data_IF_465167037458
#
_entry.id   IF_465167037458
#
_cell.length_a   1.000
_cell.length_b   1.000
_cell.length_c   1.000
_cell.angle_alpha   90.00
_cell.angle_beta   90.00
_cell.angle_gamma   90.00
#
_symmetry.space_group_name_H-M   'P 1'
#
loop_
_entity.id
_entity.type
_entity.pdbx_description
1 polymer ?
#
# COMPACT_ATOMS: atom_id res chain seq x y z
N UNK A 1 7.05 -10.88 71.07
CA UNK A 1 7.68 -10.81 69.89
C UNK A 1 7.12 -11.04 68.43
N UNK A 2 5.52 -11.19 68.70
CA UNK A 2 5.13 -11.10 67.47
C UNK A 2 4.32 -9.95 66.97
N UNK A 3 4.21 -8.62 67.61
CA UNK A 3 3.64 -7.71 67.32
C UNK A 3 4.58 -7.08 66.46
N UNK A 4 6.13 -6.97 66.28
CA UNK A 4 7.16 -6.17 65.43
C UNK A 4 6.88 -7.15 64.53
N UNK A 5 7.07 -8.45 64.09
CA UNK A 5 6.36 -9.37 62.75
C UNK A 5 5.40 -8.23 62.36
N UNK A 6 4.53 -7.91 62.27
CA UNK A 6 3.03 -7.86 61.81
C UNK A 6 3.18 -6.56 61.72
N UNK A 7 4.19 -5.30 61.99
CA UNK A 7 3.94 -4.15 61.60
C UNK A 7 5.54 -4.08 60.12
N UNK A 8 6.51 -5.12 60.54
CA UNK A 8 7.10 -5.12 59.34
C UNK A 8 6.59 -6.16 58.33
N UNK A 9 5.81 -6.71 57.98
CA UNK A 9 4.86 -7.97 57.09
C UNK A 9 4.23 -6.69 56.16
N UNK A 10 3.28 -5.63 57.05
CA UNK A 10 2.36 -4.69 56.44
C UNK A 10 3.57 -3.73 55.69
N UNK A 11 4.58 -3.05 56.05
CA UNK A 11 5.59 -2.61 55.61
C UNK A 11 5.98 -3.21 54.36
N UNK A 12 6.20 -4.18 54.58
CA UNK A 12 7.25 -5.04 53.35
C UNK A 12 5.91 -5.53 52.26
N UNK A 13 4.39 -4.97 52.36
CA UNK A 13 3.55 -5.34 51.62
C UNK A 13 3.40 -4.03 50.95
N UNK A 14 3.32 -2.80 51.71
CA UNK A 14 3.11 -1.61 50.25
C UNK A 14 3.93 -1.81 49.62
N UNK A 15 5.53 -1.80 50.18
CA UNK A 15 6.33 -2.21 49.48
C UNK A 15 6.92 -2.58 48.30
N UNK A 16 6.14 -3.82 48.06
CA UNK A 16 5.40 -4.40 47.20
C UNK A 16 4.58 -3.89 46.10
N UNK A 17 3.38 -3.89 46.54
CA UNK A 17 2.66 -3.13 45.77
C UNK A 17 2.80 -1.75 44.98
N UNK A 18 3.94 -0.83 45.92
CA UNK A 18 4.84 0.03 44.97
C UNK A 18 5.30 -0.09 43.74
N UNK A 19 6.16 -1.39 44.27
CA UNK A 19 7.29 -2.27 43.33
C UNK A 19 6.63 -2.58 41.60
N UNK A 20 5.30 -3.24 42.56
CA UNK A 20 4.56 -3.87 41.60
C UNK A 20 3.73 -2.77 39.93
N UNK A 21 3.62 -1.87 41.08
CA UNK A 21 3.23 -0.50 40.09
C UNK A 21 3.91 -0.04 39.25
N UNK A 22 5.23 0.42 39.81
CA UNK A 22 6.45 0.86 38.83
C UNK A 22 6.99 -0.18 38.02
N UNK A 23 6.67 -1.29 38.27
CA UNK A 23 7.16 -2.66 37.26
C UNK A 23 6.03 -2.40 35.82
N UNK A 24 5.05 -1.84 36.14
CA UNK A 24 3.89 -2.42 35.53
C UNK A 24 3.64 -1.26 34.37
N UNK A 25 4.17 0.08 35.15
CA UNK A 25 4.28 1.69 34.73
C UNK A 25 5.83 1.30 33.66
N UNK A 26 6.96 0.24 33.68
CA UNK A 26 7.99 0.83 32.78
C UNK A 26 7.50 -0.29 31.60
N UNK A 27 7.12 -1.51 32.04
CA UNK A 27 6.29 -2.31 31.33
C UNK A 27 5.20 -1.78 29.80
N UNK A 28 4.49 -1.04 30.55
CA UNK A 28 3.59 -0.43 29.58
C UNK A 28 4.31 0.49 28.74
N UNK A 29 5.47 1.40 29.06
CA UNK A 29 6.37 2.50 28.60
C UNK A 29 7.15 2.08 27.11
N UNK A 30 7.78 0.43 27.44
CA UNK A 30 7.95 -0.55 26.22
C UNK A 30 7.51 -0.66 25.74
N UNK A 31 6.22 -1.96 26.02
CA UNK A 31 5.10 -1.91 24.71
C UNK A 31 4.60 -0.82 24.06
N UNK A 32 4.35 0.38 24.57
CA UNK A 32 4.21 1.69 24.07
C UNK A 32 5.01 1.90 22.59
N UNK A 33 6.57 2.00 23.70
CA UNK A 33 7.50 2.79 22.71
C UNK A 33 7.86 1.59 21.56
N UNK A 34 7.90 0.08 21.88
CA UNK A 34 8.12 -0.80 20.88
C UNK A 34 6.96 -0.72 19.72
N UNK A 35 5.37 -0.49 20.44
CA UNK A 35 4.44 -0.23 19.18
C UNK A 35 4.73 0.70 18.65
N UNK A 36 4.74 1.66 19.00
CA UNK A 36 4.88 3.09 18.00
C UNK A 36 6.14 2.69 17.11
N UNK A 37 7.18 2.28 17.51
CA UNK A 37 8.43 2.54 17.03
C UNK A 37 8.24 1.46 15.56
N UNK A 38 7.99 -0.15 15.70
CA UNK A 38 7.51 -0.93 14.85
C UNK A 38 6.37 -0.31 13.90
N UNK A 39 5.23 0.22 14.61
CA UNK A 39 4.33 0.35 13.34
C UNK A 39 4.75 1.61 12.91
N UNK A 40 5.45 2.94 13.27
CA UNK A 40 6.05 4.07 12.91
C UNK A 40 6.99 3.40 11.73
N UNK A 41 8.04 2.02 11.62
CA UNK A 41 8.48 1.90 10.57
C UNK A 41 7.92 1.13 9.77
N UNK A 42 7.29 0.27 9.85
CA UNK A 42 6.44 -0.22 9.18
C UNK A 42 5.64 1.15 8.01
N UNK A 43 4.58 2.18 8.33
CA UNK A 43 3.86 3.18 7.98
C UNK A 43 4.83 3.95 7.76
N UNK A 44 6.05 4.69 7.80
CA UNK A 44 6.85 5.22 7.78
C UNK A 44 7.54 5.11 6.38
N UNK A 45 7.74 4.14 5.93
CA UNK A 45 8.19 3.47 4.90
C UNK A 45 7.36 3.34 3.84
N UNK A 46 5.94 3.45 4.16
CA UNK A 46 5.08 3.77 3.11
C UNK A 46 3.92 5.18 3.09
N UNK A 47 4.62 6.51 3.14
CA UNK A 47 4.34 7.24 3.10
C UNK A 47 5.11 7.85 2.22
N UNK A 48 5.49 7.24 1.08
CA UNK A 48 5.97 7.76 -0.42
C UNK A 48 4.70 8.06 -1.01
N UNK A 49 4.45 9.45 -1.60
CA UNK A 49 3.70 9.39 -2.60
C UNK A 49 3.91 9.18 -3.50
N UNK A 50 2.55 7.92 -4.20
CA UNK A 50 3.58 7.36 -5.21
C UNK A 50 2.88 8.39 -6.25
N UNK A 51 3.92 8.49 -7.05
CA UNK A 51 4.31 9.65 -7.82
C UNK A 51 3.09 9.47 -9.11
N UNK A 52 2.54 8.31 -9.62
CA UNK A 52 1.41 7.94 -10.48
C UNK A 52 0.68 6.53 -9.77
N UNK A 53 -0.73 6.64 -10.65
CA UNK A 53 -1.18 5.17 -10.45
C UNK A 53 -1.56 4.92 -12.00
N UNK A 54 -1.71 3.97 -11.70
CA UNK A 54 -1.84 3.27 -13.49
C UNK A 54 -2.72 2.03 -12.99
N UNK A 55 -3.54 1.79 -13.89
CA UNK A 55 -4.84 0.63 -14.51
C UNK A 55 -4.91 0.48 -15.67
N UNK A 56 -5.48 -0.60 -16.04
CA UNK A 56 -5.83 -0.99 -17.31
C UNK A 56 -7.63 -0.96 -18.41
N UNK A 57 -7.79 -0.28 -18.61
CA UNK A 57 -9.15 -0.11 -19.54
C UNK A 57 -9.34 -1.26 -20.00
N UNK A 58 -10.69 -1.57 -20.07
CA UNK A 58 -11.27 -2.96 -20.63
C UNK A 58 -11.14 -3.27 -22.57
N UNK A 59 -10.36 -1.70 -22.65
CA UNK A 59 -10.45 -1.64 -24.10
C UNK A 59 -9.05 -1.53 -24.49
N UNK A 60 -7.91 -2.46 -23.68
CA UNK A 60 -6.56 -2.52 -24.27
C UNK A 60 -6.09 -1.11 -23.91
N UNK A 61 -6.05 -0.43 -22.67
CA UNK A 61 -5.84 0.86 -22.83
C UNK A 61 -5.10 1.09 -21.35
N UNK A 62 -3.90 1.49 -21.29
CA UNK A 62 -3.15 1.71 -20.06
C UNK A 62 -3.29 2.99 -19.52
N UNK A 63 -4.11 3.19 -18.51
CA UNK A 63 -4.12 4.81 -18.12
C UNK A 63 -3.59 5.08 -17.21
N UNK A 64 -2.79 6.62 -17.32
CA UNK A 64 -1.74 6.73 -16.10
C UNK A 64 -2.85 8.32 -15.63
N UNK A 65 -2.61 7.82 -14.31
CA UNK A 65 -2.80 9.23 -13.50
C UNK A 65 -1.89 9.66 -12.58
N UNK A 66 -1.27 10.98 -12.94
CA UNK A 66 -0.59 11.56 -12.49
C UNK A 66 -0.57 12.38 -11.08
N UNK A 67 0.05 12.27 -10.25
CA UNK A 67 -0.04 12.96 -8.87
C UNK A 67 0.65 13.94 -8.17
N UNK A 68 1.82 14.19 -9.50
CA UNK A 68 2.78 15.21 -9.66
C UNK A 68 2.96 15.15 -11.23
N UNK A 69 3.72 16.29 -11.50
CA UNK A 69 4.40 16.39 -12.68
C UNK A 69 5.33 15.12 -13.00
N UNK A 70 4.85 14.50 -14.39
CA UNK A 70 6.13 13.30 -14.40
C UNK A 70 6.37 13.88 -16.15
N UNK A 71 7.60 13.12 -16.05
CA UNK A 71 8.88 13.29 -16.76
C UNK A 71 9.15 11.72 -17.12
N UNK A 72 9.15 11.63 -18.94
CA UNK A 72 9.92 10.32 -19.19
C UNK A 72 9.60 8.96 -18.77
N UNK A 73 7.98 8.80 -18.87
CA UNK A 73 7.15 8.26 -18.54
C UNK A 73 7.37 7.23 -19.76
N UNK A 74 7.62 5.65 -19.46
CA UNK A 74 7.88 4.69 -20.59
C UNK A 74 6.43 3.21 -19.91
N UNK A 75 5.50 3.16 -21.16
CA UNK A 75 5.14 1.58 -20.59
C UNK A 75 5.56 1.09 -20.94
N UNK A 76 6.01 -0.33 -20.49
CA UNK A 76 6.71 -1.58 -21.23
C UNK A 76 5.45 -2.82 -20.96
N UNK A 77 6.02 -3.52 -22.10
CA UNK A 77 5.48 -5.05 -22.16
C UNK A 77 6.08 -6.22 -21.22
N UNK A 78 5.83 -7.65 -21.06
CA UNK A 78 6.04 -7.96 -20.48
C UNK A 78 7.49 -8.63 -20.91
N UNK A 79 8.06 -8.36 -22.06
CA UNK A 79 9.13 -8.67 -22.23
C UNK A 79 9.84 -7.41 -22.40
N UNK A 80 9.67 -6.23 -21.50
CA UNK A 80 10.49 -5.33 -21.21
C UNK A 80 10.78 -4.19 -22.72
N UNK A 81 9.63 -4.39 -23.70
CA UNK A 81 10.01 -3.79 -24.81
C UNK A 81 8.97 -2.13 -24.71
N UNK A 82 9.40 -1.07 -25.27
CA UNK A 82 8.62 0.38 -24.79
C UNK A 82 7.08 0.17 -25.93
N UNK A 83 6.10 0.10 -25.45
CA UNK A 83 5.08 0.40 -26.38
C UNK A 83 4.76 1.97 -26.40
N UNK A 84 4.75 2.86 -25.57
CA UNK A 84 4.75 4.27 -25.40
C UNK A 84 5.40 4.69 -24.45
N UNK A 85 5.98 5.90 -24.75
CA UNK A 85 6.65 7.08 -24.24
C UNK A 85 5.90 8.66 -24.02
N UNK A 86 5.80 9.08 -22.86
CA UNK A 86 5.05 10.34 -22.35
C UNK A 86 6.27 11.22 -22.15
N UNK A 87 7.27 11.89 -22.71
CA UNK A 87 8.12 13.14 -22.29
C UNK A 87 7.34 13.59 -21.09
N UNK A 88 6.03 14.16 -20.91
CA UNK A 88 5.86 15.10 -19.89
C UNK A 88 4.06 14.74 -19.79
N UNK A 89 3.88 14.43 -18.61
CA UNK A 89 2.58 14.45 -17.79
C UNK A 89 2.34 15.73 -16.72
N UNK A 90 1.15 15.71 -16.77
CA UNK A 90 1.21 17.05 -16.07
C UNK A 90 0.76 16.69 -14.43
N UNK A 91 0.58 17.12 -13.45
CA UNK A 91 0.05 16.90 -12.30
C UNK A 91 -1.32 17.13 -12.37
N UNK A 92 -1.95 16.03 -11.68
CA UNK A 92 -3.63 15.43 -12.04
C UNK A 92 -3.85 16.16 -13.40
N UNK A 93 -3.28 15.36 -14.32
CA UNK A 93 -3.82 14.80 -15.27
C UNK A 93 -3.56 13.51 -15.91
N UNK A 94 -4.30 12.71 -16.72
CA UNK A 94 -4.33 11.67 -17.05
C UNK A 94 -3.74 11.12 -18.90
N UNK A 95 -2.72 10.29 -18.93
CA UNK A 95 -2.46 9.82 -20.44
C UNK A 95 -2.99 8.66 -20.36
N UNK A 96 -2.97 8.16 -21.90
CA UNK A 96 -3.42 6.90 -22.27
C UNK A 96 -2.58 5.98 -23.36
N UNK A 97 -2.09 4.73 -22.79
CA UNK A 97 -1.47 4.27 -23.88
C UNK A 97 -2.20 2.86 -24.37
N UNK A 98 -2.29 3.42 -25.81
CA UNK A 98 -2.84 2.21 -26.15
C UNK A 98 -2.01 1.03 -26.54
N UNK A 99 -2.36 -0.36 -26.16
CA UNK A 99 -1.45 -1.51 -25.92
C UNK A 99 -1.98 -2.23 -26.96
N UNK A 100 -1.40 -3.60 -27.67
CA UNK A 100 -1.76 -4.15 -28.57
C UNK A 100 -2.68 -5.71 -28.30
N UNK A 101 -2.18 -6.11 -27.01
CA UNK A 101 -2.83 -7.15 -26.50
C UNK A 101 -3.00 -7.15 -25.05
N UNK A 102 -3.74 -7.87 -24.34
CA UNK A 102 -4.23 -8.14 -23.30
C UNK A 102 -2.70 -8.82 -22.58
N UNK A 103 -2.69 -8.62 -21.37
CA UNK A 103 -1.74 -9.44 -20.31
C UNK A 103 -0.77 -8.24 -19.22
N UNK A 104 0.00 -8.31 -19.18
CA UNK A 104 0.56 -7.74 -18.17
C UNK A 104 1.86 -6.22 -18.87
N UNK A 105 1.75 -5.22 -18.13
CA UNK A 105 2.27 -4.11 -18.58
C UNK A 105 3.22 -3.59 -17.48
N UNK A 106 4.25 -2.85 -17.84
CA UNK A 106 5.09 -2.12 -16.64
C UNK A 106 4.79 -0.72 -17.17
N UNK A 107 4.32 0.50 -16.06
CA UNK A 107 4.61 1.71 -16.36
C UNK A 107 5.59 2.46 -15.39
N UNK A 108 6.94 2.80 -15.91
CA UNK A 108 7.92 3.21 -15.52
C UNK A 108 8.00 4.61 -15.20
N UNK A 109 8.26 5.24 -13.91
CA UNK A 109 9.08 6.70 -14.09
C UNK A 109 9.99 6.67 -13.47
N UNK A 110 10.99 7.21 -13.42
CA UNK A 110 12.70 6.93 -13.02
C UNK A 110 12.76 5.48 -12.51
N UNK A 111 12.85 5.45 -10.75
CA UNK A 111 13.10 3.99 -10.04
C UNK A 111 11.75 3.47 -10.18
N UNK A 112 10.49 4.30 -9.92
CA UNK A 112 9.37 3.54 -9.58
C UNK A 112 8.73 3.03 -10.78
N UNK A 113 8.39 1.79 -10.60
CA UNK A 113 7.28 1.12 -11.18
C UNK A 113 6.09 0.15 -10.64
N UNK A 114 4.92 0.43 -11.92
CA UNK A 114 3.71 -0.03 -11.68
C UNK A 114 3.08 -0.59 -12.44
N UNK A 115 2.97 -2.29 -12.04
CA UNK A 115 2.44 -3.32 -13.10
C UNK A 115 0.92 -3.01 -13.33
N UNK A 116 0.47 -2.93 -14.14
CA UNK A 116 -0.75 -3.41 -14.93
C UNK A 116 -1.28 -4.39 -15.37
N UNK A 117 -2.11 -5.01 -15.30
CA UNK A 117 -2.81 -6.35 -16.08
C UNK A 117 -3.79 -6.17 -16.86
N UNK A 118 -3.60 -5.89 -18.23
CA UNK A 118 -5.03 -5.87 -19.37
C UNK A 118 -5.66 -7.11 -19.50
N UNK A 119 -7.25 -7.33 -18.92
CA UNK A 119 -7.63 -8.57 -18.76
C UNK A 119 -8.64 -8.79 -20.33
N UNK A 120 -8.83 -9.98 -20.78
CA UNK A 120 -9.64 -9.64 -21.29
C UNK A 120 -10.99 -9.76 -21.36
N UNK A 121 -11.97 -9.53 -21.82
CA UNK A 121 -13.31 -9.08 -21.22
C UNK A 121 -13.81 -10.79 -21.42
N UNK A 122 -14.79 -11.21 -20.19
CA UNK A 122 -15.69 -12.26 -20.77
C UNK A 122 -16.57 -12.16 -21.50
N UNK A 123 -16.69 -13.00 -22.71
CA UNK A 123 -17.53 -12.48 -23.78
C UNK A 123 -18.74 -13.25 -22.76
N UNK A 124 -20.05 -12.29 -22.27
CA UNK A 124 -21.17 -12.98 -22.06
C UNK A 124 -21.95 -13.50 -23.61
N UNK A 125 -21.84 -15.11 -23.18
CA UNK A 125 -22.81 -15.19 -24.17
C UNK A 125 -23.71 -15.41 -23.81
N UNK A 126 -24.27 -14.37 -24.03
CA UNK A 126 -25.73 -14.23 -24.11
C UNK A 126 -26.58 -14.97 -24.73
N UNK A 127 -26.91 -16.64 -24.25
CA UNK A 127 -27.95 -17.38 -24.90
C UNK A 127 -29.01 -17.06 -25.13
N UNK A 128 -29.53 -16.43 -25.96
CA UNK A 128 -30.69 -15.93 -25.95
C UNK A 128 -31.58 -15.16 -27.36
N UNK A 129 -31.93 -15.52 -28.16
CA UNK A 129 -32.14 -14.90 -29.52
C UNK A 129 -31.85 -14.80 -30.28
N UNK A 130 -31.51 -15.31 -31.75
CA UNK A 130 -31.61 -14.49 -33.05
C UNK A 130 -32.39 -13.42 -33.36
N UNK A 131 -32.24 -11.92 -33.21
CA UNK A 131 -32.76 -10.92 -34.04
C UNK A 131 -32.85 -10.84 -35.43
N UNK A 132 -33.55 -11.56 -35.93
CA UNK A 132 -34.03 -11.65 -37.16
C UNK A 132 -34.34 -10.53 -37.85
N UNK A 133 -33.65 -9.57 -38.80
CA UNK A 133 -33.62 -8.69 -39.08
C UNK A 133 -34.70 -8.60 -40.38
N UNK A 134 -35.71 -8.38 -40.62
CA UNK A 134 -36.57 -7.77 -42.12
C UNK A 134 -37.71 -6.78 -41.84
#
# INVERSE_FOLDING_TARGET
MSMVIQTSLRDFAKIGVLLIGISLLVIAVVVVHFYVFYFTKITSSTIVERPFTAYCSMSKAVVISANRDLEEVTVLDNRSIEVCRFKNIQKNSQEVCMVEDYGIYIVKYGDFKNVVECYKPATVIISGRPEEVD
#
